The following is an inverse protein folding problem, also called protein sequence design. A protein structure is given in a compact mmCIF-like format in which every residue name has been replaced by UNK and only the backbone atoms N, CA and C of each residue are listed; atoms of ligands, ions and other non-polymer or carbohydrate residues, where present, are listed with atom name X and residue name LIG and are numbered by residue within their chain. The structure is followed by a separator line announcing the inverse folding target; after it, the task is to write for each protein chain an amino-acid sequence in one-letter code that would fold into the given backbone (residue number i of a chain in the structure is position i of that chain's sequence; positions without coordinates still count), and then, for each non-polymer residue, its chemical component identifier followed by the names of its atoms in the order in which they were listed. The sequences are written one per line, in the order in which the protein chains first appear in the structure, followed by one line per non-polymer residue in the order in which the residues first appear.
data_IF_201877143975
#
_entry.id   IF_201877143975
#
_cell.length_a   1.000
_cell.length_b   1.000
_cell.length_c   1.000
_cell.angle_alpha   90.00
_cell.angle_beta   90.00
_cell.angle_gamma   90.00
#
_symmetry.space_group_name_H-M   'P 1'
#
loop_
_entity.id
_entity.type
_entity.pdbx_description
1 polymer ?
#
# COMPACT_ATOMS: atom_id res chain seq x y z
N UNK A 1 44.92 -0.02 -22.98
CA UNK A 1 43.81 -0.03 -23.97
C UNK A 1 42.44 -1.17 -23.27
N UNK A 2 41.22 -1.15 -23.02
CA UNK A 2 40.68 -2.11 -22.51
C UNK A 2 39.96 -2.99 -23.43
N UNK A 3 39.87 -4.00 -23.03
CA UNK A 3 39.84 -5.02 -23.83
C UNK A 3 38.04 -5.12 -24.63
N UNK A 4 37.60 -5.43 -25.29
CA UNK A 4 36.27 -5.43 -25.97
C UNK A 4 35.63 -6.49 -25.33
N UNK A 5 34.68 -6.74 -24.80
CA UNK A 5 33.76 -7.76 -24.13
C UNK A 5 32.49 -8.49 -25.12
N UNK A 6 31.72 -8.88 -24.37
CA UNK A 6 30.93 -9.93 -25.85
C UNK A 6 29.24 -9.76 -24.60
N UNK A 7 28.68 -9.32 -25.59
CA UNK A 7 27.03 -9.01 -24.89
C UNK A 7 26.97 -10.30 -24.41
N UNK A 8 26.14 -10.53 -23.48
CA UNK A 8 25.71 -12.07 -23.06
C UNK A 8 24.56 -12.20 -23.59
N UNK A 9 23.78 -11.61 -24.53
CA UNK A 9 22.45 -12.17 -24.96
C UNK A 9 22.31 -11.90 -26.72
N UNK A 10 23.29 -10.94 -27.15
CA UNK A 10 23.10 -11.33 -28.71
C UNK A 10 24.58 -11.48 -29.14
N UNK A 11 25.62 -11.75 -28.42
CA UNK A 11 26.97 -12.50 -28.95
C UNK A 11 27.93 -10.75 -29.33
N UNK A 12 27.36 -10.28 -29.35
CA UNK A 12 27.87 -8.84 -29.89
C UNK A 12 28.59 -8.72 -29.43
N UNK A 13 30.24 -8.59 -30.27
CA UNK A 13 31.29 -7.38 -29.53
C UNK A 13 30.86 -6.15 -29.03
N UNK A 14 31.24 -5.62 -27.93
CA UNK A 14 30.68 -4.00 -27.60
C UNK A 14 32.50 -3.86 -26.89
N UNK A 15 32.24 -2.25 -27.41
CA UNK A 15 33.30 -1.67 -26.27
C UNK A 15 33.22 -1.31 -25.01
N UNK A 16 33.73 -1.77 -23.88
CA UNK A 16 33.65 -1.84 -22.73
C UNK A 16 33.10 -0.09 -22.14
N UNK A 17 33.04 0.62 -22.91
CA UNK A 17 32.20 2.16 -22.23
C UNK A 17 30.79 2.16 -22.95
N UNK A 18 30.34 0.91 -23.81
CA UNK A 18 29.32 1.21 -24.61
C UNK A 18 28.33 -0.08 -23.44
N UNK A 19 29.04 -0.58 -22.59
CA UNK A 19 28.59 -1.77 -22.14
C UNK A 19 27.39 -1.69 -21.08
N UNK A 20 26.31 -1.43 -21.52
CA UNK A 20 25.19 -1.06 -20.46
C UNK A 20 24.47 -2.00 -19.65
N UNK A 21 25.43 -3.23 -19.59
CA UNK A 21 24.91 -4.12 -18.60
C UNK A 21 25.94 -4.28 -17.26
N UNK A 22 26.35 -5.22 -16.59
CA UNK A 22 27.05 -5.24 -15.30
C UNK A 22 28.82 -5.75 -16.07
N UNK A 23 29.78 -5.59 -14.72
CA UNK A 23 30.92 -6.12 -15.04
C UNK A 23 30.77 -7.84 -15.51
N UNK A 24 29.98 -8.51 -14.87
CA UNK A 24 29.97 -10.11 -14.99
C UNK A 24 28.91 -10.39 -15.72
N UNK A 25 27.97 -9.17 -16.41
CA UNK A 25 26.74 -9.74 -17.54
C UNK A 25 27.19 -8.56 -18.33
N UNK A 26 28.20 -8.06 -19.17
CA UNK A 26 27.71 -7.29 -20.47
C UNK A 26 26.75 -7.22 -21.10
N UNK A 27 25.93 -6.59 -21.53
CA UNK A 27 25.28 -6.41 -22.71
C UNK A 27 25.34 -5.06 -23.43
N UNK A 28 24.85 -5.09 -24.78
CA UNK A 28 24.50 -4.12 -25.60
C UNK A 28 22.98 -3.12 -25.03
N UNK A 29 23.42 -2.07 -25.29
CA UNK A 29 22.26 -0.92 -25.16
C UNK A 29 20.43 -1.72 -26.14
N UNK A 30 20.53 -1.65 -26.64
CA UNK A 30 19.78 -2.80 -27.46
C UNK A 30 19.23 -3.92 -26.74
N UNK A 31 20.00 -4.91 -26.63
CA UNK A 31 19.66 -5.97 -26.09
C UNK A 31 18.89 -5.83 -24.56
N UNK A 32 19.39 -4.67 -23.57
CA UNK A 32 18.84 -3.86 -22.71
C UNK A 32 18.09 -3.46 -22.88
N UNK A 33 17.65 -2.57 -23.44
CA UNK A 33 15.95 -1.78 -23.77
C UNK A 33 15.28 -2.97 -24.29
N UNK A 34 15.14 -3.87 -25.27
CA UNK A 34 14.41 -4.51 -25.72
C UNK A 34 14.17 -5.73 -24.98
N UNK A 35 15.14 -5.97 -23.75
CA UNK A 35 14.61 -7.27 -23.17
C UNK A 35 14.69 -7.36 -21.70
N UNK A 36 14.63 -5.96 -21.67
CA UNK A 36 14.94 -5.28 -19.59
C UNK A 36 14.01 -4.38 -18.84
N UNK A 37 13.42 -4.11 -18.37
CA UNK A 37 12.81 -3.22 -17.79
C UNK A 37 13.05 -2.53 -16.16
N UNK A 38 13.43 -1.64 -16.33
CA UNK A 38 13.33 -1.54 -14.74
C UNK A 38 11.99 -1.69 -13.50
N UNK A 39 12.56 -1.88 -12.87
CA UNK A 39 11.17 -1.89 -11.19
C UNK A 39 11.10 -0.42 -11.19
N UNK A 40 10.29 -0.23 -11.25
CA UNK A 40 9.07 1.25 -11.01
C UNK A 40 9.56 1.45 -9.58
N UNK A 41 9.78 0.63 -8.63
CA UNK A 41 9.67 0.96 -6.50
C UNK A 41 11.01 0.83 -6.46
N UNK A 42 12.21 -0.15 -6.89
CA UNK A 42 13.38 -0.24 -6.65
C UNK A 42 14.71 -0.18 -7.51
N UNK A 43 13.84 -0.03 -8.40
CA UNK A 43 15.12 0.55 -10.06
C UNK A 43 15.99 -0.87 -10.43
N UNK A 44 15.75 -1.70 -9.81
CA UNK A 44 16.23 -3.09 -10.21
C UNK A 44 15.66 -3.65 -12.00
N UNK A 45 16.49 -3.62 -12.77
CA UNK A 45 16.47 -3.85 -13.94
C UNK A 45 15.92 -5.61 -14.10
N UNK A 46 15.05 -5.78 -14.41
CA UNK A 46 14.06 -7.38 -14.18
C UNK A 46 13.56 -8.02 -16.08
N UNK A 47 14.31 -8.79 -16.30
CA UNK A 47 13.88 -9.37 -17.50
C UNK A 47 12.29 -8.88 -17.96
N UNK A 48 11.99 -8.53 -19.09
CA UNK A 48 10.66 -8.43 -19.40
C UNK A 48 9.67 -9.25 -19.13
N UNK A 49 9.76 -10.55 -19.41
CA UNK A 49 8.87 -11.55 -18.99
C UNK A 49 9.04 -12.00 -17.64
N UNK A 50 9.50 -11.15 -16.92
CA UNK A 50 9.52 -11.65 -15.23
C UNK A 50 8.81 -10.27 -14.93
N UNK A 51 8.51 -9.10 -15.16
CA UNK A 51 8.07 -8.37 -14.93
C UNK A 51 6.55 -8.49 -14.54
N UNK A 52 6.23 -7.86 -13.43
CA UNK A 52 4.73 -8.25 -12.65
C UNK A 52 3.87 -6.76 -12.91
N UNK A 53 2.92 -6.58 -13.64
CA UNK A 53 2.10 -5.96 -13.91
C UNK A 53 0.93 -5.62 -12.94
N UNK A 54 0.38 -3.89 -12.75
CA UNK A 54 -1.22 -4.15 -11.87
C UNK A 54 -2.19 -4.51 -12.32
N UNK A 55 -3.27 -5.57 -11.89
CA UNK A 55 -4.64 -5.53 -12.31
C UNK A 55 -5.53 -3.72 -13.05
N UNK A 56 -5.73 -3.64 -14.03
CA UNK A 56 -5.74 -2.20 -14.64
C UNK A 56 -5.92 -1.48 -13.04
N UNK A 57 -5.48 0.04 -13.89
CA UNK A 57 -5.69 0.80 -12.83
C UNK A 57 -4.78 2.14 -13.58
N UNK A 58 -4.43 3.34 -12.46
CA UNK A 58 -3.50 4.25 -12.79
C UNK A 58 -2.38 3.95 -13.01
N UNK A 59 -1.84 2.95 -12.51
CA UNK A 59 -0.41 2.23 -12.70
C UNK A 59 0.15 1.03 -13.78
N UNK A 60 -1.27 0.56 -14.44
CA UNK A 60 -1.07 -0.64 -14.90
C UNK A 60 -0.31 -0.85 -16.14
N UNK A 61 0.76 -0.32 -16.77
CA UNK A 61 1.61 -0.07 -17.28
C UNK A 61 2.97 0.22 -16.53
N UNK A 62 3.22 0.31 -15.53
CA UNK A 62 4.44 0.29 -14.63
C UNK A 62 4.85 -1.25 -14.39
N UNK A 63 6.42 -1.83 -14.68
CA UNK A 63 6.70 -2.77 -14.37
C UNK A 63 7.41 -2.87 -12.73
N UNK A 64 6.95 -3.88 -12.09
CA UNK A 64 7.52 -4.56 -10.62
C UNK A 64 8.12 -5.62 -11.07
N UNK A 65 8.97 -5.80 -10.34
CA UNK A 65 10.03 -6.92 -9.86
C UNK A 65 9.13 -8.12 -9.17
N UNK A 66 9.04 -9.23 -9.19
CA UNK A 66 8.55 -10.01 -8.42
C UNK A 66 8.55 -10.09 -7.20
N UNK A 67 9.72 -9.50 -6.51
CA UNK A 67 10.06 -9.04 -4.86
C UNK A 67 9.13 -8.14 -4.52
N UNK A 68 8.99 -7.15 -5.25
CA UNK A 68 8.41 -5.48 -5.28
C UNK A 68 6.92 -6.01 -5.06
N UNK A 69 6.47 -6.50 -6.01
CA UNK A 69 4.89 -6.92 -6.17
C UNK A 69 4.45 -7.63 -5.27
N UNK A 70 5.25 -8.91 -4.84
CA UNK A 70 4.95 -9.69 -3.78
C UNK A 70 4.43 -8.86 -2.17
N UNK A 71 5.53 -7.70 -2.18
CA UNK A 71 5.65 -7.20 -1.10
C UNK A 71 4.77 -5.68 -0.81
N UNK A 72 3.72 -5.51 -2.16
CA UNK A 72 2.61 -4.78 -2.00
C UNK A 72 2.89 -3.67 -2.61
N UNK A 73 4.50 -3.71 -3.68
CA UNK A 73 4.28 -2.26 -4.78
C UNK A 73 3.42 -2.57 -5.68
N UNK A 74 2.84 -3.73 -5.94
CA UNK A 74 2.01 -3.87 -6.94
C UNK A 74 0.27 -3.69 -6.46
N UNK A 75 0.16 -3.56 -5.20
CA UNK A 75 -1.16 -3.18 -4.19
C UNK A 75 -1.60 -1.95 -4.68
N UNK A 76 -1.92 -1.22 -4.80
CA UNK A 76 -3.04 0.19 -5.12
C UNK A 76 -2.82 0.71 -3.35
N UNK A 77 -2.01 1.47 -2.96
CA UNK A 77 -2.12 1.86 -1.40
C UNK A 77 -3.47 2.10 -0.96
N UNK A 78 -4.08 2.80 -1.98
CA UNK A 78 -5.82 3.02 -2.00
C UNK A 78 -6.32 2.70 -2.48
N UNK A 79 -7.35 1.52 -1.77
CA UNK A 79 -8.29 0.35 -2.28
C UNK A 79 -9.78 1.36 -3.11
N UNK A 80 -10.17 0.73 -3.95
CA UNK A 80 -11.22 0.54 -4.09
C UNK A 80 -12.08 0.89 -2.96
N UNK A 81 -13.48 1.51 -3.64
CA UNK A 81 -14.81 1.74 -1.94
C UNK A 81 -15.31 0.31 -1.71
N UNK A 82 -15.52 -0.57 -2.84
CA UNK A 82 -16.10 -1.70 -1.68
C UNK A 82 -14.96 -2.84 -1.79
N UNK A 83 -13.39 -2.38 -1.52
CA UNK A 83 -12.28 -3.18 -0.65
C UNK A 83 -12.87 -3.33 0.54
N UNK A 84 -12.33 -5.23 0.88
CA UNK A 84 -13.16 -5.74 2.35
C UNK A 84 -11.68 -6.97 2.27
N UNK A 85 -11.11 -6.89 2.74
CA UNK A 85 -10.06 -7.67 3.05
C UNK A 85 -10.20 -8.49 4.08
N UNK A 86 -10.04 -10.03 4.12
CA UNK A 86 -10.11 -10.58 5.44
C UNK A 86 -9.64 -10.29 6.95
N UNK A 87 -10.11 -9.97 7.72
CA UNK A 87 -9.97 -9.77 8.97
C UNK A 87 -8.67 -10.20 9.83
N UNK A 88 -8.00 -9.51 9.99
CA UNK A 88 -7.15 -9.70 11.01
C UNK A 88 -7.38 -9.38 12.31
N UNK A 89 -7.67 -10.31 12.96
CA UNK A 89 -7.63 -10.16 14.79
C UNK A 89 -6.63 -9.56 15.59
N UNK A 90 -6.30 -8.54 16.28
CA UNK A 90 -5.15 -7.70 16.89
C UNK A 90 -5.44 -7.50 18.34
N UNK A 91 -4.26 -7.96 19.48
CA UNK A 91 -4.21 -7.97 20.65
C UNK A 91 -5.36 -9.28 21.30
N UNK A 92 -5.61 -8.86 22.56
CA UNK A 92 -6.51 -10.30 23.27
C UNK A 92 -7.32 -9.08 24.05
N UNK A 93 -8.96 -9.84 24.11
CA UNK A 93 -9.53 -9.18 24.85
C UNK A 93 -11.44 -9.69 24.28
N UNK A 94 -12.10 -9.00 25.29
CA UNK A 94 -13.40 -9.89 24.83
C UNK A 94 -13.94 -9.13 23.73
N UNK A 95 -14.01 -8.17 23.28
CA UNK A 95 -14.44 -7.35 22.12
C UNK A 95 -13.05 -7.08 21.04
N UNK A 96 -13.66 -7.29 19.69
CA UNK A 96 -13.01 -6.24 18.70
C UNK A 96 -13.59 -5.08 18.18
N UNK A 97 -12.89 -4.31 17.72
CA UNK A 97 -13.72 -3.25 16.84
C UNK A 97 -12.75 -2.81 15.86
N UNK A 98 -13.30 -2.17 14.62
CA UNK A 98 -12.18 -1.43 13.28
C UNK A 98 -12.55 -0.03 13.88
N UNK A 99 -11.63 0.62 13.49
CA UNK A 99 -12.06 2.29 13.40
C UNK A 99 -11.94 2.76 12.08
N UNK A 100 -12.47 3.74 11.07
CA UNK A 100 -12.57 4.30 9.89
C UNK A 100 -12.28 5.74 10.52
N UNK A 101 -10.84 6.33 9.96
CA UNK A 101 -10.92 7.78 9.79
C UNK A 101 -10.81 8.10 8.44
N UNK A 102 -11.68 9.41 8.41
CA UNK A 102 -11.33 9.89 6.86
C UNK A 102 -10.67 10.90 6.95
N UNK A 103 -10.23 11.21 6.05
CA UNK A 103 -9.08 12.38 6.02
C UNK A 103 -9.14 12.94 4.61
N UNK A 104 -8.95 14.40 4.74
CA UNK A 104 -9.33 15.45 2.99
C UNK A 104 -8.82 16.23 3.41
N UNK A 105 -8.62 16.73 1.97
CA UNK A 105 -7.92 17.94 2.04
C UNK A 105 -6.62 18.14 0.94
N UNK A 106 -5.95 16.99 0.92
CA UNK A 106 -4.58 16.93 0.74
C UNK A 106 -4.39 15.97 -0.06
N UNK A 107 -5.53 15.54 -1.24
CA UNK A 107 -5.57 14.71 -2.26
C UNK A 107 -5.88 13.01 -1.86
N UNK A 108 -6.16 11.77 -2.81
CA UNK A 108 -6.33 10.82 -3.17
C UNK A 108 -4.84 10.46 -3.48
N UNK A 109 -3.86 10.48 -2.42
CA UNK A 109 -2.50 10.91 -2.95
C UNK A 109 -1.58 9.53 -2.45
N UNK A 110 -1.67 8.47 -3.36
CA UNK A 110 -0.56 7.01 -3.16
C UNK A 110 0.48 6.95 -2.51
N UNK A 111 1.45 8.16 -2.71
CA UNK A 111 2.43 8.38 -1.84
C UNK A 111 2.19 8.79 0.05
N UNK A 112 1.24 9.64 -0.16
CA UNK A 112 0.89 9.84 1.53
C UNK A 112 0.49 8.52 1.91
N UNK A 113 -0.85 7.99 1.35
CA UNK A 113 -0.93 6.45 1.46
C UNK A 113 -0.28 5.53 2.55
N UNK A 114 0.53 5.48 1.28
CA UNK A 114 1.98 4.56 1.39
C UNK A 114 2.99 5.19 3.03
N UNK A 115 3.02 6.51 3.18
CA UNK A 115 3.42 6.73 4.55
C UNK A 115 2.99 6.52 5.42
N UNK A 116 1.55 6.93 5.13
CA UNK A 116 0.62 6.47 6.28
C UNK A 116 0.55 4.79 6.86
N UNK A 117 0.35 4.22 5.61
CA UNK A 117 0.41 2.42 6.20
C UNK A 117 1.57 1.96 6.08
N UNK A 118 3.39 3.14 6.16
CA UNK A 118 4.30 2.61 6.75
C UNK A 118 4.54 2.80 8.44
N UNK A 119 3.63 3.87 8.66
CA UNK A 119 3.53 4.21 10.30
C UNK A 119 2.64 3.30 11.20
N UNK A 120 1.39 3.40 10.70
CA UNK A 120 0.19 2.18 11.02
C UNK A 120 1.09 0.69 10.89
N UNK A 121 1.50 0.22 9.75
CA UNK A 121 1.91 -1.49 9.79
C UNK A 121 2.88 -1.76 9.94
N UNK A 122 4.24 -1.13 10.35
CA UNK A 122 5.31 -1.92 10.51
C UNK A 122 5.80 -3.06 10.48
N UNK A 123 5.09 -3.60 9.31
CA UNK A 123 5.47 -5.45 9.02
C UNK A 123 4.17 -5.89 8.99
N UNK A 124 2.92 -5.53 9.74
CA UNK A 124 2.05 -6.35 9.70
C UNK A 124 0.84 -5.32 9.74
N UNK A 125 -0.10 -6.27 8.61
CA UNK A 125 -1.52 -5.88 7.92
C UNK A 125 -2.09 -5.17 9.06
N UNK A 126 -2.16 -3.87 9.82
CA UNK A 126 -3.38 -3.29 10.81
C UNK A 126 -4.14 -2.28 10.37
N UNK A 127 -3.43 -2.00 9.28
CA UNK A 127 -4.19 -0.78 8.83
C UNK A 127 -4.63 -0.66 6.80
N UNK A 128 -5.17 -0.36 6.22
CA UNK A 128 -5.58 0.03 5.00
C UNK A 128 -5.91 1.01 4.45
N UNK A 129 -5.86 2.06 3.27
CA UNK A 129 -6.71 2.80 2.69
C UNK A 129 -7.51 2.61 1.62
N UNK A 130 -8.70 3.27 1.55
CA UNK A 130 -9.61 3.00 0.50
C UNK A 130 -10.12 4.15 0.15
N UNK A 131 -10.97 4.34 -1.05
CA UNK A 131 -11.38 5.34 -1.32
C UNK A 131 -12.79 5.36 -1.04
N UNK A 132 -13.11 6.80 -0.64
CA UNK A 132 -14.39 6.98 0.04
C UNK A 132 -15.31 8.64 -1.03
N UNK A 133 -16.39 7.87 -1.28
CA UNK A 133 -16.80 8.99 -2.54
C UNK A 133 -17.52 10.05 -1.60
N UNK A 134 -17.80 9.94 -0.33
CA UNK A 134 -18.12 11.36 0.31
C UNK A 134 -17.06 12.40 0.78
N UNK A 135 -15.71 11.83 0.45
CA UNK A 135 -14.60 12.91 0.28
C UNK A 135 -14.43 13.56 -1.03
N UNK A 136 -13.80 14.92 -0.24
CA UNK A 136 -13.40 16.00 -2.36
C UNK A 136 -12.54 15.80 -2.29
N UNK A 137 -11.20 15.07 -1.40
CA UNK A 137 -9.62 15.47 -2.09
C UNK A 137 -9.59 14.13 -0.63
N UNK A 138 -9.45 13.46 -0.81
CA UNK A 138 -8.76 12.27 0.04
C UNK A 138 -9.23 10.99 0.57
N UNK A 139 -8.99 10.26 1.30
CA UNK A 139 -9.66 8.95 1.39
C UNK A 139 -9.12 8.39 2.94
N UNK A 140 -10.27 6.98 3.25
CA UNK A 140 -10.33 6.43 4.59
C UNK A 140 -8.79 5.27 4.93
N UNK A 141 -8.89 5.82 6.00
CA UNK A 141 -7.83 4.83 6.71
C UNK A 141 -8.71 4.05 7.44
N UNK A 142 -8.77 3.04 7.60
CA UNK A 142 -9.66 1.55 8.08
C UNK A 142 -8.78 0.61 8.55
N UNK A 143 -8.89 0.33 10.03
CA UNK A 143 -8.67 -0.73 10.86
C UNK A 143 -8.83 -2.21 10.46
N UNK A 144 -7.91 -3.19 10.26
CA UNK A 144 -8.59 -4.54 10.93
C UNK A 144 -9.03 -4.44 12.43
N UNK A 145 -9.90 -5.14 13.24
CA UNK A 145 -10.75 -5.36 14.32
C UNK A 145 -9.73 -5.65 15.36
N UNK A 146 -9.39 -4.52 16.27
CA UNK A 146 -8.15 -4.45 17.09
C UNK A 146 -9.33 -4.97 18.68
N UNK A 147 -8.70 -5.31 19.54
CA UNK A 147 -8.72 -4.88 20.97
C UNK A 147 -8.26 -3.25 21.49
N UNK A 148 -9.74 -2.64 22.35
CA UNK A 148 -9.55 -1.57 22.71
C UNK A 148 -7.74 -1.39 23.32
N UNK A 149 -7.31 -2.45 24.27
CA UNK A 149 -6.12 -2.85 24.73
C UNK A 149 -4.46 -2.37 23.78
N UNK A 150 -4.95 -3.20 22.65
CA UNK A 150 -4.47 -2.77 21.81
C UNK A 150 -4.03 -1.43 20.48
N UNK A 151 -5.44 -0.61 20.64
CA UNK A 151 -5.51 0.26 19.94
C UNK A 151 -4.94 1.33 20.88
N UNK A 152 -5.03 1.19 22.10
CA UNK A 152 -4.15 2.14 23.02
C UNK A 152 -2.99 1.41 23.01
N UNK A 153 -2.16 0.87 23.14
CA UNK A 153 -0.60 0.71 23.53
C UNK A 153 0.04 0.47 22.54
N UNK A 154 -0.61 -0.33 21.04
CA UNK A 154 0.37 -1.09 20.22
C UNK A 154 -0.04 -0.16 18.60
N UNK A 155 -1.43 0.56 18.61
CA UNK A 155 -1.55 1.10 17.53
C UNK A 155 -1.12 2.71 17.68
N UNK A 156 0.05 3.05 16.80
CA UNK A 156 0.63 4.06 16.78
C UNK A 156 -0.04 5.43 16.13
N UNK A 157 -1.15 5.75 17.18
CA UNK A 157 -2.05 7.10 16.37
C UNK A 157 -1.89 8.52 16.71
N UNK A 158 -0.61 8.07 17.22
CA UNK A 158 -0.39 9.98 17.85
C UNK A 158 0.71 10.09 16.69
N UNK A 159 1.11 9.15 16.38
CA UNK A 159 2.25 9.47 14.67
C UNK A 159 1.88 9.32 13.67
N UNK A 160 0.92 8.78 13.41
CA UNK A 160 -0.35 8.53 12.49
C UNK A 160 -0.79 9.80 11.49
N UNK A 161 -2.17 10.52 13.10
CA UNK A 161 -2.34 11.43 13.11
C UNK A 161 -1.04 12.64 12.11
N UNK A 162 -0.29 13.07 13.40
CA UNK A 162 0.85 14.09 13.15
C UNK A 162 1.13 14.09 11.33
N UNK A 163 1.17 12.96 11.12
CA UNK A 163 2.11 12.79 10.16
C UNK A 163 0.87 13.22 8.69
N UNK A 164 -0.37 12.73 9.03
CA UNK A 164 -0.99 12.94 8.65
C UNK A 164 -1.47 14.64 8.20
N UNK A 165 -2.01 15.46 9.50
CA UNK A 165 -1.99 16.61 9.16
C UNK A 165 -0.25 17.17 9.03
N UNK A 166 0.73 16.83 8.83
CA UNK A 166 1.41 17.57 8.41
C UNK A 166 1.99 17.37 7.11
N UNK A 167 1.04 16.37 6.21
CA UNK A 167 0.51 16.05 4.93
C UNK A 167 -0.40 17.20 4.50
N UNK A 168 -1.41 18.25 5.14
CA UNK A 168 -2.16 18.51 5.10
C UNK A 168 -3.46 18.67 5.09
N UNK A 169 -3.76 17.20 5.59
CA UNK A 169 -5.26 16.60 5.90
C UNK A 169 -5.62 16.86 7.00
N UNK A 170 -7.34 17.57 7.09
CA UNK A 170 -8.07 17.47 7.87
C UNK A 170 -9.41 16.27 7.93
N UNK A 171 -9.80 16.17 8.95
CA UNK A 171 -10.67 15.53 9.77
C UNK A 171 -12.28 16.00 9.34
N UNK A 172 -12.72 15.74 10.63
CA UNK A 172 -13.92 16.56 11.35
C UNK A 172 -14.10 17.98 10.76
N UNK A 173 -13.26 18.69 10.27
CA UNK A 173 -13.24 20.34 9.95
C UNK A 173 -13.23 20.82 8.43
N UNK A 174 -12.96 19.58 7.79
CA UNK A 174 -13.18 19.55 6.12
C UNK A 174 -14.63 20.05 5.80
N UNK A 175 -15.43 19.18 6.72
CA UNK A 175 -17.34 19.75 6.31
C UNK A 175 -17.35 18.25 5.88
N UNK A 176 -15.96 17.60 5.03
CA UNK A 176 -16.72 16.21 4.07
C UNK A 176 -17.02 15.20 5.49
N UNK A 177 -15.44 14.92 6.34
CA UNK A 177 -15.56 13.98 7.25
C UNK A 177 -16.57 14.04 8.26
N UNK A 178 -17.24 12.92 8.63
CA UNK A 178 -17.95 12.53 9.57
C UNK A 178 -17.61 12.88 11.01
N UNK A 179 -18.30 13.33 11.89
CA UNK A 179 -17.34 13.29 13.20
C UNK A 179 -16.84 12.54 13.90
N UNK A 180 -15.95 12.54 14.60
CA UNK A 180 -14.82 11.04 15.12
C UNK A 180 -16.33 10.91 16.52
N UNK A 181 -16.97 11.25 16.68
CA UNK A 181 -17.87 11.10 17.96
C UNK A 181 -19.47 10.97 17.30
N UNK A 182 -19.79 9.60 17.71
CA UNK A 182 -21.31 8.99 17.89
C UNK A 182 -21.83 10.65 18.02
N UNK A 183 -22.56 10.86 16.79
CA UNK A 183 -24.20 11.63 17.20
C UNK A 183 -24.92 10.96 17.98
N UNK A 184 -25.94 11.50 18.98
CA UNK A 184 -26.94 10.26 19.58
C UNK A 184 -28.14 9.94 19.36
N UNK A 185 -27.59 9.81 18.10
CA UNK A 185 -28.56 8.68 16.51
C UNK A 185 -27.47 7.55 16.46
N UNK A 186 -26.94 6.72 17.34
CA UNK A 186 -26.59 5.47 16.73
C UNK A 186 -25.66 5.00 15.37
N UNK A 187 -23.97 5.34 15.65
CA UNK A 187 -23.57 4.21 14.70
C UNK A 187 -22.24 4.95 14.96
N UNK A 188 -21.48 4.12 16.30
CA UNK A 188 -20.15 3.63 15.53
C UNK A 188 -20.43 2.63 14.76
N UNK A 189 -20.05 2.87 13.30
CA UNK A 189 -20.04 1.68 12.67
C UNK A 189 -18.71 0.67 13.07
N UNK A 190 -18.56 0.13 14.19
CA UNK A 190 -17.84 -0.51 14.83
C UNK A 190 -18.68 -2.41 14.47
N UNK A 191 -17.69 -3.06 14.12
CA UNK A 191 -18.20 -4.15 13.89
C UNK A 191 -17.56 -4.97 15.59
N UNK A 192 -18.43 -5.33 16.18
CA UNK A 192 -18.13 -5.94 17.45
C UNK A 192 -18.04 -7.42 17.03
N UNK A 193 -17.20 -8.25 17.32
CA UNK A 193 -16.77 -9.37 17.05
C UNK A 193 -16.65 -10.50 18.62
N UNK A 194 -16.83 -11.40 18.67
CA UNK A 194 -16.85 -12.00 19.53
C UNK A 194 -15.22 -12.86 19.62
N UNK A 195 -15.14 -13.20 21.02
CA UNK A 195 -13.62 -13.80 21.34
C UNK A 195 -13.25 -15.11 20.33
N UNK A 196 -11.95 -15.63 20.29
CA UNK A 196 -11.42 -16.72 19.67
C UNK A 196 -11.97 -17.79 20.35
N UNK A 197 -13.13 -18.81 19.60
CA UNK A 197 -13.23 -19.81 19.91
C UNK A 197 -14.61 -19.97 19.48
N UNK A 198 -15.41 -19.35 18.75
CA UNK A 198 -16.64 -19.54 18.56
C UNK A 198 -17.04 -19.13 16.96
N UNK A 199 -16.95 -20.26 16.27
CA UNK A 199 -17.51 -20.43 14.79
C UNK A 199 -18.02 -18.84 14.74
N UNK A 200 -18.03 -18.17 13.38
CA UNK A 200 -18.57 -16.82 13.77
C UNK A 200 -19.81 -17.45 12.42
N UNK A 201 -21.34 -17.14 12.74
CA UNK A 201 -22.42 -17.43 11.61
C UNK A 201 -22.09 -15.84 11.28
N UNK A 202 -21.94 -16.07 9.94
CA UNK A 202 -21.72 -14.11 8.83
C UNK A 202 -21.66 -12.77 9.64
N UNK A 203 -20.97 -12.51 9.56
CA UNK A 203 -20.98 -10.78 9.80
C UNK A 203 -21.68 -10.22 8.92
N UNK A 204 -22.99 -10.06 9.90
CA UNK A 204 -24.07 -8.79 8.93
C UNK A 204 -23.32 -7.47 9.10
N UNK A 205 -22.95 -6.73 7.90
CA UNK A 205 -22.85 -5.48 7.64
C UNK A 205 -23.91 -5.08 8.12
N UNK A 206 -23.88 -3.58 8.63
CA UNK A 206 -24.87 -2.82 9.02
C UNK A 206 -24.52 -1.24 8.30
#
# INVERSE_FOLDING_TARGET
MMEPVTCRCCGQTIHPRDNAGTGNLPRCLTCLEDRYTACARCGTLIPNHQACYLPSGVDEDEPYCPDCYLTGAGQKPIHDYYYRPSPCFWGDGPFYFGVELEIDEAGEDSDNARRLLAIANQGQPQLYCKHDGSLDDGFELVTHPMSLSYHRTEMPWEALLREAVRMGYLSHQSGTCGPPYPRESGSLRGHLCPPRGSHCPGAVLL
#
